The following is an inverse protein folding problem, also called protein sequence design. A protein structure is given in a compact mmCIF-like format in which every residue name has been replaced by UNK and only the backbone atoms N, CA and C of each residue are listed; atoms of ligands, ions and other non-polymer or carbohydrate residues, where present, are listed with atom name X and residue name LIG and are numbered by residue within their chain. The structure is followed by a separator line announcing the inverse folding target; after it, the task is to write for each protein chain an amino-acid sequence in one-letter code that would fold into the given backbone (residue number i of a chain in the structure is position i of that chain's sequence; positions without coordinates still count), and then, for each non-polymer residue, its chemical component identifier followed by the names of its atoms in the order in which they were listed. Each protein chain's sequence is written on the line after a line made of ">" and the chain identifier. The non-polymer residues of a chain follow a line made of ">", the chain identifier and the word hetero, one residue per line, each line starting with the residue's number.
data_IF_084716878061
#
_entry.id   IF_084716878061
#
_cell.length_a   1.000
_cell.length_b   1.000
_cell.length_c   1.000
_cell.angle_alpha   90.00
_cell.angle_beta   90.00
_cell.angle_gamma   90.00
#
_symmetry.space_group_name_H-M   'P 1'
#
loop_
_entity.id
_entity.type
_entity.pdbx_description
1 polymer ?
#
# COMPACT_ATOMS: atom_id res chain seq x y z
N UNK A 1 -18.89 -12.14 4.08
CA UNK A 1 -19.47 -12.16 5.46
C UNK A 1 -19.63 -11.07 6.28
N UNK A 2 -20.57 -11.10 7.64
CA UNK A 2 -20.94 -9.49 7.93
C UNK A 2 -20.08 -9.72 9.10
N UNK A 3 -19.46 -8.07 9.11
CA UNK A 3 -18.10 -7.68 10.05
C UNK A 3 -18.72 -8.44 11.35
N UNK A 4 -17.39 -8.99 12.41
CA UNK A 4 -18.13 -9.12 13.41
C UNK A 4 -18.49 -7.63 14.63
N UNK A 5 -18.99 -8.51 15.81
CA UNK A 5 -19.56 -7.25 16.74
C UNK A 5 -18.04 -6.93 17.66
N UNK A 6 -17.03 -5.92 16.85
CA UNK A 6 -16.52 -5.13 17.62
C UNK A 6 -16.53 -5.21 19.17
N UNK A 7 -17.51 -4.18 19.42
CA UNK A 7 -17.63 -3.59 20.79
C UNK A 7 -17.94 -4.73 21.80
N UNK A 8 -18.75 -5.55 21.06
CA UNK A 8 -18.70 -6.73 22.02
C UNK A 8 -17.27 -7.89 21.98
N UNK A 9 -16.75 -8.02 21.05
CA UNK A 9 -15.54 -8.28 21.29
C UNK A 9 -15.00 -7.97 22.30
N UNK A 10 -14.49 -6.74 22.27
CA UNK A 10 -13.03 -5.93 23.26
C UNK A 10 -13.99 -5.38 24.54
N UNK A 11 -15.05 -5.98 24.65
CA UNK A 11 -15.52 -6.05 26.27
C UNK A 11 -15.31 -7.58 26.67
N UNK A 12 -15.45 -8.44 25.61
CA UNK A 12 -14.79 -10.00 26.37
C UNK A 12 -13.48 -10.45 26.21
N UNK A 13 -12.62 -9.60 25.75
CA UNK A 13 -10.73 -9.77 25.73
C UNK A 13 -10.95 -8.53 27.02
N UNK A 14 -10.96 -7.16 27.06
CA UNK A 14 -10.82 -6.36 28.17
C UNK A 14 -11.48 -6.53 29.54
N UNK A 15 -12.78 -6.55 29.75
CA UNK A 15 -13.95 -6.82 30.78
C UNK A 15 -14.83 -5.28 31.20
N UNK A 16 -14.44 -4.34 29.71
CA UNK A 16 -14.67 -3.38 29.78
C UNK A 16 -14.83 -2.77 28.59
N UNK A 17 -15.86 -1.89 28.27
CA UNK A 17 -16.09 -0.89 26.90
C UNK A 17 -15.09 -0.67 26.48
N UNK A 18 -15.04 -0.36 25.17
CA UNK A 18 -13.89 1.04 24.39
C UNK A 18 -14.87 2.15 24.31
N UNK A 19 -14.00 3.01 24.55
CA UNK A 19 -14.06 3.94 24.66
C UNK A 19 -13.72 5.19 23.05
N UNK A 20 -13.08 4.70 22.41
CA UNK A 20 -12.92 5.00 20.77
C UNK A 20 -12.59 3.96 20.02
N UNK A 21 -13.32 4.56 18.47
CA UNK A 21 -13.07 3.17 17.04
C UNK A 21 -12.11 4.49 16.42
N UNK A 22 -11.56 4.13 15.48
CA UNK A 22 -10.54 4.58 14.31
C UNK A 22 -10.66 3.04 13.26
N UNK A 23 -10.19 3.77 12.33
CA UNK A 23 -10.17 3.26 10.94
C UNK A 23 -8.86 3.74 10.06
N UNK A 24 -8.02 2.73 9.75
CA UNK A 24 -6.89 3.08 8.33
C UNK A 24 -7.21 2.06 6.79
N UNK A 25 -7.72 2.69 6.18
CA UNK A 25 -7.55 2.08 4.77
C UNK A 25 -6.63 1.38 4.57
N UNK A 26 -6.63 0.29 3.83
CA UNK A 26 -5.59 -0.26 2.56
C UNK A 26 -5.55 0.74 1.29
N UNK A 27 -4.36 0.23 0.19
CA UNK A 27 -4.00 1.09 -0.71
C UNK A 27 -4.07 0.25 -2.14
N UNK A 28 -4.37 0.53 -3.18
CA UNK A 28 -4.12 0.43 -4.43
C UNK A 28 -3.25 1.38 -5.33
N UNK A 29 -2.42 1.21 -6.06
CA UNK A 29 -1.95 2.34 -6.84
C UNK A 29 -1.84 2.13 -8.18
N UNK A 30 -3.00 3.27 -8.72
CA UNK A 30 -3.09 2.97 -9.62
C UNK A 30 -2.21 3.10 -11.17
N UNK A 31 -1.19 3.96 -11.17
CA UNK A 31 0.31 3.80 -11.82
C UNK A 31 1.39 4.60 -10.89
N UNK A 32 2.51 4.08 -11.54
CA UNK A 32 3.97 4.84 -10.87
C UNK A 32 3.95 3.56 -9.60
N UNK A 33 3.99 2.18 -9.99
CA UNK A 33 5.19 1.26 -8.90
C UNK A 33 6.82 1.39 -8.92
N UNK A 34 7.28 0.95 -8.28
CA UNK A 34 8.43 1.26 -7.21
C UNK A 34 9.89 2.47 -8.14
N UNK A 35 8.53 3.30 -8.46
CA UNK A 35 9.23 4.79 -8.33
C UNK A 35 9.52 5.44 -7.32
N UNK A 36 9.02 5.38 -5.88
CA UNK A 36 8.84 6.13 -4.70
C UNK A 36 9.77 6.32 -4.15
N UNK A 37 11.14 4.96 -4.03
CA UNK A 37 11.93 4.90 -3.74
C UNK A 37 13.44 5.34 -4.65
N UNK A 38 12.82 5.80 -5.72
CA UNK A 38 13.60 6.25 -6.63
C UNK A 38 13.39 7.76 -7.29
N UNK A 39 12.65 8.63 -6.14
CA UNK A 39 12.60 10.05 -6.45
C UNK A 39 11.67 10.28 -7.68
N UNK A 40 10.90 9.54 -7.74
CA UNK A 40 9.43 9.19 -8.59
C UNK A 40 8.16 9.79 -8.49
N UNK A 41 7.07 10.27 -9.31
CA UNK A 41 6.03 9.86 -8.94
C UNK A 41 4.93 8.72 -8.92
N UNK A 42 4.32 9.09 -8.27
CA UNK A 42 3.52 7.81 -7.53
C UNK A 42 2.11 8.28 -7.52
N UNK A 43 0.97 7.57 -8.07
CA UNK A 43 -0.67 7.66 -7.89
C UNK A 43 -1.66 5.82 -7.31
N UNK A 44 -1.38 6.96 -5.88
CA UNK A 44 -2.59 5.73 -5.27
C UNK A 44 -3.57 6.65 -5.00
N UNK A 45 -4.67 5.40 -4.67
CA UNK A 45 -5.71 5.78 -3.73
C UNK A 45 -5.97 5.38 -2.68
N UNK A 46 -6.35 5.09 -1.70
CA UNK A 46 -7.27 4.92 -0.03
C UNK A 46 -8.47 4.00 -0.63
N UNK A 47 -8.34 2.73 -0.65
CA UNK A 47 -9.77 1.82 -0.87
C UNK A 47 -10.39 2.01 0.98
N UNK A 48 -11.90 1.62 0.65
CA UNK A 48 -12.75 1.08 1.65
C UNK A 48 -12.73 -0.01 2.44
N UNK A 49 -11.63 -0.83 2.13
CA UNK A 49 -11.22 -2.25 2.92
C UNK A 49 -10.07 -1.95 3.97
N UNK A 50 -9.84 -1.57 4.96
CA UNK A 50 -8.97 -1.46 5.84
C UNK A 50 -8.74 -2.31 7.09
N UNK A 51 -8.32 -1.64 8.12
CA UNK A 51 -8.06 -2.21 9.73
C UNK A 51 -8.69 -1.08 10.35
N UNK A 52 -9.51 -1.96 11.32
CA UNK A 52 -10.62 -0.88 12.60
C UNK A 52 -9.68 -1.25 13.50
N UNK A 53 -9.68 -0.28 14.49
CA UNK A 53 -9.38 -0.40 16.23
C UNK A 53 -10.76 -0.09 17.09
N UNK A 54 -10.79 -0.43 17.97
CA UNK A 54 -11.51 -0.20 19.60
C UNK A 54 -9.98 -0.32 20.77
N UNK A 55 -10.30 0.99 21.13
CA UNK A 55 -9.09 1.58 22.22
C UNK A 55 -10.12 1.84 23.80
N UNK A 56 -9.15 1.96 24.34
CA UNK A 56 -9.34 2.38 25.97
C UNK A 56 -7.71 2.44 26.49
N UNK A 57 -7.85 3.48 27.25
CA UNK A 57 -6.99 3.84 28.30
C UNK A 57 -6.57 3.04 29.22
N UNK A 58 -5.77 3.08 29.72
CA UNK A 58 -5.55 2.18 31.28
C UNK A 58 -4.87 3.35 31.85
N UNK A 59 -5.29 2.75 33.69
CA UNK A 59 -4.70 4.00 34.45
C UNK A 59 -3.16 3.09 34.75
N UNK A 60 -2.62 2.10 34.26
CA UNK A 60 -1.01 1.60 34.72
C UNK A 60 -0.28 2.02 33.10
N UNK A 61 0.60 1.22 33.45
CA UNK A 61 1.77 1.68 31.62
C UNK A 61 1.50 0.49 31.07
N UNK A 62 0.67 -0.71 31.15
CA UNK A 62 0.72 -1.87 30.55
C UNK A 62 -0.31 -1.57 29.16
N UNK A 63 0.54 -1.98 28.18
CA UNK A 63 -0.62 -2.59 26.62
C UNK A 63 -0.79 -3.51 26.28
N UNK A 64 -1.79 -3.59 26.39
CA UNK A 64 -2.78 -4.85 25.29
C UNK A 64 -3.25 -4.73 24.11
N UNK A 65 -2.56 -5.59 23.42
CA UNK A 65 -3.05 -5.93 21.86
C UNK A 65 -4.16 -7.23 21.55
N UNK A 66 -4.94 -7.25 21.08
CA UNK A 66 -5.17 -8.66 20.17
C UNK A 66 -6.15 -8.41 18.90
N UNK A 67 -5.77 -9.33 18.00
CA UNK A 67 -6.20 -9.04 16.60
C UNK A 67 -7.38 -10.50 16.25
N UNK A 68 -8.52 -10.10 15.85
CA UNK A 68 -9.36 -10.48 15.61
C UNK A 68 -9.29 -11.71 14.20
N UNK A 69 -8.19 -11.31 13.70
CA UNK A 69 -7.62 -12.23 12.48
C UNK A 69 -6.80 -12.95 12.55
N UNK A 70 -5.68 -13.04 14.04
CA UNK A 70 -5.06 -13.75 14.63
C UNK A 70 -5.55 -14.34 15.97
N UNK A 71 -6.43 -14.86 16.33
CA UNK A 71 -7.19 -15.24 17.43
C UNK A 71 -5.86 -16.15 18.02
N UNK A 72 -5.44 -16.97 17.69
CA UNK A 72 -4.26 -18.14 18.28
C UNK A 72 -3.17 -17.20 18.78
N UNK A 73 -3.05 -15.80 18.82
CA UNK A 73 -1.88 -15.26 19.10
C UNK A 73 -2.37 -14.90 20.66
N UNK A 74 -3.44 -14.71 20.79
CA UNK A 74 -4.33 -13.86 22.17
C UNK A 74 -4.35 -12.79 22.42
N UNK A 75 -3.99 -12.34 23.66
CA UNK A 75 -3.61 -10.75 23.65
C UNK A 75 -2.04 -10.68 24.11
N UNK A 76 -1.82 -9.96 22.96
CA UNK A 76 -0.29 -9.91 23.24
C UNK A 76 -0.05 -8.72 24.03
N UNK A 77 0.69 -8.25 25.07
CA UNK A 77 1.16 -7.56 26.29
C UNK A 77 2.35 -7.20 26.23
N UNK A 78 3.09 -5.56 26.72
CA UNK A 78 4.22 -5.05 26.51
C UNK A 78 3.77 -4.39 27.72
N UNK A 79 4.86 -3.60 28.30
CA UNK A 79 5.14 -2.08 28.85
C UNK A 79 5.49 -1.34 28.13
N UNK A 80 4.86 0.18 28.38
CA UNK A 80 5.31 1.37 27.80
C UNK A 80 6.74 1.92 27.98
N UNK A 81 7.08 0.80 28.92
CA UNK A 81 9.01 1.04 29.02
C UNK A 81 9.63 0.24 28.34
N UNK A 82 8.92 -1.06 27.53
CA UNK A 82 9.74 -1.57 26.87
C UNK A 82 9.02 -1.97 25.57
N UNK A 83 9.64 -1.22 24.57
CA UNK A 83 9.30 -0.85 23.14
C UNK A 83 10.36 -1.62 22.36
N UNK A 84 11.34 -2.57 22.90
CA UNK A 84 11.89 -2.84 22.25
C UNK A 84 11.39 -4.07 20.68
N UNK A 85 12.12 -4.07 19.78
CA UNK A 85 11.59 -5.39 18.72
C UNK A 85 11.86 -6.78 19.70
N UNK A 86 10.33 -7.69 18.88
CA UNK A 86 9.62 -8.78 20.03
C UNK A 86 9.84 -9.60 18.52
N UNK A 87 10.22 -10.81 18.37
CA UNK A 87 9.96 -11.70 17.45
C UNK A 87 8.33 -12.22 17.99
N UNK A 88 8.56 -12.82 19.27
CA UNK A 88 7.04 -13.67 19.52
C UNK A 88 5.58 -12.34 19.38
N UNK A 89 6.42 -11.49 19.30
CA UNK A 89 4.94 -10.21 19.56
C UNK A 89 4.30 -9.91 17.88
N UNK A 90 5.05 -10.34 16.71
CA UNK A 90 4.48 -10.65 15.58
C UNK A 90 3.31 -9.57 14.81
N UNK A 91 2.73 -9.37 14.31
CA UNK A 91 1.82 -7.75 13.55
C UNK A 91 2.17 -6.83 15.07
N UNK A 92 1.93 -7.16 16.23
CA UNK A 92 2.11 -6.19 17.14
C UNK A 92 3.50 -5.32 17.40
N UNK A 93 4.08 -5.78 16.66
CA UNK A 93 5.34 -5.01 16.34
C UNK A 93 5.14 -3.76 15.52
N UNK A 94 4.49 -3.95 14.34
CA UNK A 94 4.00 -2.21 13.79
C UNK A 94 3.52 -1.36 14.71
N UNK A 95 2.58 -1.61 15.56
CA UNK A 95 1.90 -0.57 16.46
C UNK A 95 3.24 -0.75 17.97
N UNK A 96 3.85 -1.32 18.30
CA UNK A 96 4.97 -1.03 19.16
C UNK A 96 5.90 0.00 18.18
N UNK A 97 6.69 0.00 17.16
CA UNK A 97 7.73 0.62 16.14
C UNK A 97 6.60 2.23 16.48
N UNK A 98 5.50 2.32 15.70
CA UNK A 98 4.73 3.85 15.69
C UNK A 98 5.19 3.78 17.15
N UNK A 99 4.50 3.63 18.61
CA UNK A 99 4.65 3.97 19.61
C UNK A 99 5.87 4.50 19.81
N UNK A 100 6.83 3.75 19.60
CA UNK A 100 8.27 3.99 20.06
C UNK A 100 8.84 5.52 19.29
N UNK A 101 8.24 5.35 17.70
CA UNK A 101 8.82 6.65 17.54
C UNK A 101 8.25 7.34 17.51
N UNK A 102 7.16 7.73 17.92
CA UNK A 102 6.12 8.83 18.64
C UNK A 102 7.08 9.37 19.83
N UNK A 103 6.86 8.62 20.50
CA UNK A 103 7.48 8.66 21.64
C UNK A 103 9.19 9.81 21.65
N UNK A 104 9.94 9.04 20.73
CA UNK A 104 11.66 9.69 20.05
C UNK A 104 10.97 10.61 19.61
N UNK A 105 10.07 10.96 19.12
CA UNK A 105 10.03 12.26 18.53
C UNK A 105 9.28 13.56 19.37
N UNK A 106 8.88 13.06 20.74
CA UNK A 106 8.78 13.63 21.83
C UNK A 106 7.60 13.86 22.21
N UNK A 107 6.61 13.09 22.14
CA UNK A 107 5.42 13.37 22.27
C UNK A 107 5.30 12.55 23.38
N UNK A 108 4.77 12.73 24.38
CA UNK A 108 4.16 12.45 25.62
C UNK A 108 3.14 11.21 26.01
N UNK A 109 3.59 10.42 26.09
CA UNK A 109 2.33 9.21 26.37
C UNK A 109 2.96 8.30 27.24
N UNK A 110 2.11 8.27 28.65
CA UNK A 110 2.70 8.29 29.91
C UNK A 110 1.91 6.79 30.49
N UNK A 111 0.68 6.99 29.70
CA UNK A 111 -0.55 5.50 30.24
C UNK A 111 -0.45 4.58 29.51
N UNK A 112 -0.83 3.25 29.78
CA UNK A 112 -0.58 2.19 28.86
C UNK A 112 -2.23 2.07 28.31
N UNK A 113 -2.88 1.14 27.29
CA UNK A 113 -4.48 1.15 26.91
C UNK A 113 -4.65 -0.49 26.13
N UNK A 114 -5.82 0.00 26.27
CA UNK A 114 -6.29 -1.83 25.54
C UNK A 114 -6.49 -1.35 23.90
N UNK A 115 -6.13 -2.57 22.96
CA UNK A 115 -6.55 -2.08 21.93
C UNK A 115 -6.77 -3.78 21.00
N UNK A 116 -8.02 -3.31 20.43
CA UNK A 116 -8.87 -4.89 19.33
C UNK A 116 -8.59 -4.24 18.52
N UNK A 117 -7.86 -5.03 17.44
CA UNK A 117 -7.43 -4.63 15.87
C UNK A 117 -8.68 -5.71 15.23
N UNK A 118 -9.04 -5.27 14.28
CA UNK A 118 -9.62 -6.08 12.98
C UNK A 118 -9.30 -5.92 10.97
N UNK A 119 -9.20 -6.48 10.46
CA UNK A 119 -8.96 -6.10 9.41
C UNK A 119 -9.90 -6.93 8.55
N UNK A 120 -10.32 -6.18 7.51
CA UNK A 120 -10.81 -6.74 6.43
C UNK A 120 -10.22 -6.94 4.68
N UNK A 121 -9.12 -6.41 5.08
CA UNK A 121 -8.11 -6.31 4.03
C UNK A 121 -7.78 -8.24 3.97
N UNK A 122 -7.90 -8.65 2.55
CA UNK A 122 -7.67 -10.16 2.27
C UNK A 122 -6.22 -10.26 2.87
N UNK A 123 -6.14 -11.26 3.26
CA UNK A 123 -4.22 -11.74 3.80
C UNK A 123 -3.79 -11.91 2.73
N UNK A 124 -2.22 -11.06 2.74
CA UNK A 124 -1.08 -11.37 1.71
C UNK A 124 -1.52 -10.72 0.44
N UNK A 125 -2.57 -10.16 -0.35
CA UNK A 125 -3.03 -9.33 -1.09
C UNK A 125 -1.96 -8.27 -1.21
N UNK A 126 -1.04 -7.82 -0.99
CA UNK A 126 0.05 -6.49 -1.08
C UNK A 126 -1.05 -5.19 -1.22
N UNK A 127 -1.80 -5.24 -0.63
CA UNK A 127 -3.00 -4.06 -0.26
C UNK A 127 -2.71 -2.86 1.06
N UNK A 128 -1.60 -3.15 1.22
CA UNK A 128 -1.12 -2.29 2.19
C UNK A 128 -1.36 -2.90 4.12
N UNK A 129 -1.55 -3.81 4.24
CA UNK A 129 -1.92 -4.31 5.51
C UNK A 129 -0.91 -3.40 6.34
N UNK A 130 0.36 -3.26 6.28
CA UNK A 130 1.24 -2.92 7.67
C UNK A 130 1.12 -1.35 7.65
N UNK A 131 1.17 -0.31 6.36
CA UNK A 131 0.66 0.93 6.38
C UNK A 131 -0.80 0.84 7.33
N UNK A 132 -1.14 0.31 6.55
CA UNK A 132 -2.94 0.09 7.20
C UNK A 132 -2.94 0.25 8.88
N UNK A 133 -1.59 -0.73 9.81
CA UNK A 133 -2.13 -0.91 10.73
C UNK A 133 -1.05 0.58 11.89
N UNK A 134 0.00 0.54 10.71
CA UNK A 134 1.11 2.20 11.44
C UNK A 134 -0.06 3.28 11.27
N UNK A 135 -0.87 3.68 10.25
CA UNK A 135 -1.20 4.53 10.30
C UNK A 135 -2.68 4.65 11.38
N UNK A 136 -3.29 3.65 11.32
CA UNK A 136 -4.36 3.02 12.34
C UNK A 136 -3.41 3.61 13.76
N UNK A 137 -2.28 3.22 14.15
CA UNK A 137 -1.69 3.15 15.64
C UNK A 137 -1.48 4.65 15.70
N UNK A 138 -0.80 5.56 15.01
CA UNK A 138 -0.58 7.11 14.72
C UNK A 138 -1.74 7.77 15.31
N UNK A 139 -3.02 7.42 14.16
CA UNK A 139 -4.15 8.44 14.31
C UNK A 139 -4.61 7.65 15.96
N UNK A 140 -4.36 6.77 16.15
CA UNK A 140 -4.84 6.41 17.55
C UNK A 140 -4.70 6.78 18.50
N UNK A 141 -3.17 6.80 18.54
CA UNK A 141 -2.46 7.31 19.87
C UNK A 141 -2.61 8.92 19.78
N UNK A 142 -2.42 9.24 18.77
CA UNK A 142 -2.86 11.01 18.51
C UNK A 142 -3.92 11.64 19.06
N UNK A 143 -4.99 10.82 18.60
CA UNK A 143 -6.52 10.80 19.81
C UNK A 143 -6.61 10.41 20.83
N UNK A 144 -6.35 9.58 21.17
CA UNK A 144 -6.09 8.79 22.50
C UNK A 144 -5.60 9.80 23.68
N UNK A 145 -4.34 9.99 23.37
CA UNK A 145 -3.40 11.22 24.42
C UNK A 145 -3.73 12.49 23.67
N UNK A 146 -4.08 12.97 22.91
CA UNK A 146 -4.64 14.57 22.13
C UNK A 146 -3.18 14.99 22.12
N UNK A 147 -2.51 14.32 21.87
CA UNK A 147 -0.74 14.76 21.02
C UNK A 147 -2.02 15.99 19.39
N UNK A 148 -0.50 16.39 19.76
CA UNK A 148 -0.46 17.61 18.21
C UNK A 148 0.65 17.00 17.37
N UNK A 149 0.34 16.00 16.38
CA UNK A 149 0.74 15.25 15.50
C UNK A 149 0.22 15.60 14.07
N UNK A 150 0.80 16.55 13.44
CA UNK A 150 0.28 16.60 11.59
C UNK A 150 0.20 14.85 11.04
N UNK A 151 -0.19 15.23 9.95
CA UNK A 151 -0.81 13.55 9.33
C UNK A 151 -0.23 13.22 8.73
N UNK A 152 0.92 13.85 8.14
CA UNK A 152 2.20 14.03 7.03
C UNK A 152 3.36 13.37 8.08
N UNK A 153 3.63 13.83 9.49
CA UNK A 153 5.06 13.36 10.34
C UNK A 153 4.71 11.89 10.57
N UNK A 154 3.00 11.22 10.54
CA UNK A 154 2.56 9.99 11.29
C UNK A 154 2.83 9.57 9.80
N UNK A 155 2.82 9.81 8.50
CA UNK A 155 2.84 8.76 7.75
C UNK A 155 4.44 8.90 7.56
N UNK A 156 5.56 9.77 7.89
CA UNK A 156 6.86 9.73 7.85
C UNK A 156 7.28 8.91 9.22
N UNK A 157 6.41 8.88 10.06
CA UNK A 157 6.81 7.32 11.33
C UNK A 157 6.78 6.43 10.88
N UNK A 158 5.19 5.74 10.74
CA UNK A 158 5.26 4.58 9.72
C UNK A 158 6.11 4.26 8.43
N UNK A 159 6.74 5.21 7.63
CA UNK A 159 7.93 4.60 6.66
C UNK A 159 8.91 4.18 7.61
N UNK A 160 9.57 5.22 9.11
CA UNK A 160 10.61 4.90 9.64
C UNK A 160 10.34 3.57 10.90
N UNK A 161 9.09 3.50 10.87
CA UNK A 161 8.70 2.05 11.49
C UNK A 161 8.87 0.68 10.53
N UNK A 162 8.30 0.88 9.60
CA UNK A 162 8.86 -0.36 8.45
C UNK A 162 9.86 -0.38 8.28
N UNK A 163 11.09 0.69 7.92
CA UNK A 163 11.94 0.41 7.26
C UNK A 163 12.73 0.29 8.61
N UNK A 164 13.06 0.76 10.04
CA UNK A 164 14.16 1.06 10.95
C UNK A 164 13.28 -0.40 12.16
N UNK A 165 12.25 -0.48 12.42
CA UNK A 165 12.21 -0.97 13.17
C UNK A 165 11.79 -2.64 12.63
N UNK A 166 10.78 -2.94 12.02
CA UNK A 166 10.62 -4.03 11.15
C UNK A 166 11.53 -4.49 9.66
N UNK A 167 12.58 -3.65 9.38
CA UNK A 167 13.52 -3.89 8.25
C UNK A 167 13.19 -4.14 7.32
N UNK A 168 11.66 -3.92 6.02
CA UNK A 168 11.65 -3.73 5.02
C UNK A 168 11.69 -2.14 4.98
N UNK A 169 13.02 -2.09 3.68
CA UNK A 169 13.59 -0.89 2.80
C UNK A 169 12.82 -0.26 2.06
N UNK A 170 11.15 -0.24 2.16
CA UNK A 170 10.04 0.35 1.38
C UNK A 170 9.88 1.76 1.59
N UNK A 171 9.70 2.38 0.05
CA UNK A 171 9.16 3.96 -0.07
C UNK A 171 8.24 4.00 0.95
N UNK A 172 7.82 6.17 0.43
CA UNK A 172 6.46 6.12 1.41
C UNK A 172 5.55 5.87 1.11
N UNK A 173 4.97 5.60 -0.21
CA UNK A 173 3.94 5.27 -0.92
C UNK A 173 2.62 4.81 -0.68
N UNK A 174 2.77 3.42 0.24
CA UNK A 174 1.98 3.20 1.14
C UNK A 174 1.35 3.54 2.47
N UNK A 175 2.49 4.06 3.48
CA UNK A 175 1.82 5.18 4.20
C UNK A 175 1.03 6.35 3.86
N UNK A 176 1.88 7.02 2.65
CA UNK A 176 1.77 8.21 2.20
C UNK A 176 -0.24 8.49 1.98
N UNK A 177 -0.64 7.10 1.16
CA UNK A 177 -1.99 7.02 0.58
C UNK A 177 -2.89 6.88 1.55
N UNK A 178 -2.35 5.77 2.82
CA UNK A 178 -3.20 5.42 3.79
C UNK A 178 -3.44 6.90 4.86
N UNK A 179 -2.68 7.39 5.16
CA UNK A 179 -2.55 8.32 5.99
C UNK A 179 -3.30 9.82 5.35
N UNK A 180 -3.25 9.95 3.99
CA UNK A 180 -3.58 10.96 3.43
C UNK A 180 -4.60 11.08 2.28
N UNK A 181 -5.41 10.09 2.41
CA UNK A 181 -6.43 9.13 1.25
C UNK A 181 -7.42 10.26 1.25
N UNK A 182 -8.08 10.23 0.27
CA UNK A 182 -9.43 10.88 0.09
C UNK A 182 -10.39 10.56 -0.28
N UNK A 183 -11.58 10.64 -0.39
CA UNK A 183 -12.74 10.06 -0.96
C UNK A 183 -12.67 10.21 -2.27
N UNK A 184 -12.77 9.77 -3.60
CA UNK A 184 -12.98 9.99 -4.70
C UNK A 184 -11.79 10.58 -5.36
N UNK A 185 -10.95 10.67 -4.76
CA UNK A 185 -9.59 10.90 -5.68
C UNK A 185 -8.64 10.09 -5.15
N UNK A 186 -7.41 10.14 -6.43
CA UNK A 186 -6.31 9.28 -6.67
C UNK A 186 -5.11 10.75 -5.86
N UNK A 187 -3.87 10.05 -5.30
CA UNK A 187 -2.83 11.16 -4.59
C UNK A 187 -1.84 11.05 -6.05
N UNK A 188 -1.95 12.04 -6.41
CA UNK A 188 -0.05 12.30 -7.10
C UNK A 188 0.68 13.13 -6.16
N UNK A 189 1.51 11.74 -6.15
CA UNK A 189 2.59 12.12 -4.67
C UNK A 189 4.25 12.18 -5.72
N UNK A 190 4.77 13.45 -5.71
CA UNK A 190 6.28 13.34 -6.10
C UNK A 190 6.97 12.93 -4.66
N UNK A 191 7.33 11.62 -4.78
CA UNK A 191 8.54 11.43 -4.01
C UNK A 191 9.65 11.50 -3.34
N UNK A 192 10.22 12.75 -4.73
CA UNK A 192 11.30 13.24 -4.03
C UNK A 192 11.13 14.64 -3.44
N UNK A 193 9.99 15.24 -3.48
CA UNK A 193 9.80 16.71 -2.47
C UNK A 193 8.81 16.35 -1.74
N UNK A 194 8.20 15.04 -1.46
CA UNK A 194 7.06 14.88 -0.79
C UNK A 194 5.59 16.46 -1.41
N UNK A 195 5.66 17.16 -2.45
CA UNK A 195 4.66 17.60 -3.01
C UNK A 195 3.71 16.80 -3.55
N UNK A 196 2.27 17.22 -3.40
CA UNK A 196 1.49 16.34 -3.74
C UNK A 196 -0.05 16.77 -3.94
N UNK A 197 -0.80 16.48 -4.93
CA UNK A 197 -1.78 17.26 -5.18
C UNK A 197 -2.94 15.50 -5.22
N UNK A 198 -4.55 16.27 -4.90
CA UNK A 198 -5.34 15.51 -5.56
C UNK A 198 -6.25 15.45 -6.23
N UNK A 199 -6.31 14.27 -7.03
CA UNK A 199 -6.61 14.21 -8.77
C UNK A 199 -8.05 13.47 -8.72
N UNK A 200 -9.42 14.08 -8.65
CA UNK A 200 -10.42 12.99 -8.80
C UNK A 200 -10.45 11.81 -9.71
N UNK A 201 -10.75 11.03 -9.62
CA UNK A 201 -10.63 9.67 -10.24
C UNK A 201 -12.48 9.42 -10.79
N UNK A 202 -12.56 10.18 -12.19
CA UNK A 202 -13.61 9.89 -13.00
C UNK A 202 -13.86 8.75 -13.88
N UNK A 203 -13.75 7.57 -14.18
CA UNK A 203 -13.93 6.44 -14.25
C UNK A 203 -14.98 6.25 -15.38
N UNK A 204 -16.60 7.07 -15.40
CA UNK A 204 -17.38 7.28 -15.98
C UNK A 204 -18.60 5.91 -15.54
N UNK A 205 -18.38 5.14 -16.38
CA UNK A 205 -19.02 3.77 -16.55
C UNK A 205 -18.37 2.63 -16.23
N UNK A 206 -17.17 3.07 -15.71
CA UNK A 206 -16.28 2.21 -15.22
C UNK A 206 -16.04 2.21 -13.69
N UNK A 207 -15.63 0.32 -13.65
CA UNK A 207 -15.09 0.73 -12.02
C UNK A 207 -13.81 -0.36 -11.80
N UNK A 208 -13.03 0.15 -10.73
CA UNK A 208 -11.90 -0.63 -10.37
C UNK A 208 -12.33 -1.86 -10.15
N UNK A 209 -11.60 -2.85 -10.00
CA UNK A 209 -11.74 -4.04 -9.83
C UNK A 209 -10.17 -4.63 -9.32
N UNK A 210 -9.95 -4.93 -8.21
CA UNK A 210 -8.85 -5.68 -7.38
C UNK A 210 -9.21 -7.19 -7.42
N UNK A 211 -7.95 -7.56 -8.31
CA UNK A 211 -7.75 -9.59 -8.70
C UNK A 211 -6.54 -9.70 -7.64
N UNK A 212 -6.91 -10.63 -6.55
CA UNK A 212 -5.84 -11.02 -5.64
C UNK A 212 -5.53 -12.51 -6.64
N UNK A 213 -4.65 -12.78 -6.32
CA UNK A 213 -3.94 -13.22 -7.11
C UNK A 213 -3.80 -14.99 -5.82
N UNK A 214 -4.03 -15.12 -4.55
CA UNK A 214 -4.23 -16.02 -3.77
C UNK A 214 -2.38 -16.19 -3.79
N UNK A 215 -1.87 -16.11 -4.29
CA UNK A 215 -0.09 -16.62 -4.13
C UNK A 215 0.55 -16.14 -2.72
N UNK A 216 0.75 -17.36 -2.68
CA UNK A 216 1.82 -17.22 -0.92
C UNK A 216 2.78 -16.28 -1.25
N UNK A 217 3.13 -15.54 -0.40
CA UNK A 217 4.00 -14.57 -0.30
C UNK A 217 5.49 -14.71 0.34
N UNK A 218 5.85 -15.77 -0.07
CA UNK A 218 7.22 -16.36 0.24
C UNK A 218 8.43 -15.81 -0.10
N UNK A 219 9.69 -14.90 0.57
CA UNK A 219 10.73 -14.00 0.42
C UNK A 219 10.27 -12.53 -0.45
N UNK A 220 9.00 -12.20 -1.07
CA UNK A 220 8.38 -10.90 -1.51
C UNK A 220 10.01 -10.10 -0.67
N UNK A 221 9.76 -9.60 0.53
CA UNK A 221 11.08 -8.64 1.08
C UNK A 221 12.34 -8.85 0.74
N UNK A 222 12.75 -10.04 0.76
CA UNK A 222 14.36 -9.59 -0.06
C UNK A 222 14.06 -9.60 -1.24
N UNK A 223 13.98 -10.39 -2.17
CA UNK A 223 13.12 -9.48 -3.50
C UNK A 223 13.18 -7.98 -3.62
N UNK A 224 12.28 -7.44 -3.00
CA UNK A 224 12.19 -5.78 -2.97
C UNK A 224 12.82 -5.12 -2.73
N UNK A 225 14.28 -5.44 -1.85
CA UNK A 225 15.14 -5.30 -0.99
C UNK A 225 16.41 -5.17 -2.77
N UNK A 226 15.99 -6.43 -3.08
CA UNK A 226 17.13 -6.29 -4.09
C UNK A 226 16.90 -6.06 -5.58
N UNK A 227 15.64 -5.54 -5.85
CA UNK A 227 15.09 -3.98 -6.82
C UNK A 227 15.53 -2.79 -6.36
N UNK A 228 15.76 -2.62 -5.15
CA UNK A 228 15.80 -1.36 -4.28
C UNK A 228 17.66 -1.44 -4.82
N UNK A 229 18.12 -2.20 -4.16
CA UNK A 229 19.55 -2.08 -4.64
C UNK A 229 20.06 -2.38 -5.97
N UNK A 230 19.57 -2.73 -6.74
CA UNK A 230 19.87 -2.68 -8.19
C UNK A 230 19.42 -1.39 -8.81
N UNK A 231 18.50 -0.73 -8.63
CA UNK A 231 17.66 0.69 -8.59
C UNK A 231 19.63 1.82 -8.14
N UNK A 232 19.54 1.87 -6.67
CA UNK A 232 20.74 2.55 -6.33
C UNK A 232 22.14 2.29 -6.60
N UNK A 233 22.29 0.97 -7.52
CA UNK A 233 23.57 0.90 -8.04
C UNK A 233 23.60 1.42 -9.50
N UNK A 234 22.35 1.58 -10.13
CA UNK A 234 22.28 1.85 -10.93
C UNK A 234 22.32 3.65 -11.13
N UNK A 235 21.80 3.97 -10.40
CA UNK A 235 21.93 5.40 -9.84
C UNK A 235 23.34 6.21 -9.68
N UNK A 236 24.46 5.25 -8.71
CA UNK A 236 25.60 5.14 -8.40
C UNK A 236 26.95 5.51 -9.86
N UNK A 237 26.25 4.38 -10.71
CA UNK A 237 26.71 4.76 -11.65
C UNK A 237 26.55 5.72 -12.30
N UNK A 238 25.41 6.57 -12.86
CA UNK A 238 24.70 7.21 -13.73
C UNK A 238 25.45 8.38 -13.13
N UNK A 239 25.61 9.03 -11.63
CA UNK A 239 26.11 9.82 -10.85
C UNK A 239 27.52 10.26 -11.11
N UNK A 240 28.30 9.10 -11.83
CA UNK A 240 29.45 9.51 -12.47
C UNK A 240 29.59 10.57 -13.24
N UNK A 241 28.64 10.95 -14.27
CA UNK A 241 29.04 12.17 -15.16
C UNK A 241 27.53 12.46 -15.39
N UNK A 242 26.36 12.39 -14.62
CA UNK A 242 25.57 13.58 -14.32
C UNK A 242 25.31 13.77 -12.87
N UNK A 243 24.94 15.21 -13.04
CA UNK A 243 24.36 15.82 -11.79
C UNK A 243 22.62 15.57 -11.60
N UNK A 244 22.91 14.22 -11.44
CA UNK A 244 21.07 14.19 -10.60
C UNK A 244 21.61 13.71 -9.32
N UNK A 245 19.96 13.55 -8.83
CA UNK A 245 19.87 13.16 -6.75
C UNK A 245 19.42 12.05 -7.26
N UNK A 246 18.69 11.44 -7.77
CA UNK A 246 17.28 10.28 -8.01
C UNK A 246 17.45 9.73 -9.71
N UNK A 247 16.92 8.82 -9.74
CA UNK A 247 16.46 8.55 -10.91
C UNK A 247 14.97 8.69 -11.77
N UNK A 248 14.27 9.39 -10.64
CA UNK A 248 13.30 10.37 -10.95
C UNK A 248 13.31 11.33 -11.92
N UNK A 249 15.05 12.29 -11.60
CA UNK A 249 15.43 13.25 -12.19
C UNK A 249 15.68 13.42 -13.69
N UNK A 250 15.45 12.06 -13.92
CA UNK A 250 15.83 11.61 -15.54
C UNK A 250 14.50 11.81 -16.83
N UNK A 251 15.05 12.11 -17.87
CA UNK A 251 13.62 12.13 -19.16
C UNK A 251 13.89 11.05 -19.53
N UNK A 252 13.06 10.14 -20.36
CA UNK A 252 13.39 8.92 -21.09
C UNK A 252 14.35 9.09 -21.70
N UNK A 253 14.58 10.44 -23.31
CA UNK A 253 15.98 10.86 -23.70
C UNK A 253 17.03 10.90 -23.35
N UNK A 254 17.35 11.50 -21.78
CA UNK A 254 18.60 11.83 -21.18
C UNK A 254 18.97 10.19 -20.93
N UNK A 255 17.99 9.36 -20.32
CA UNK A 255 18.49 7.76 -19.96
C UNK A 255 18.84 7.18 -21.32
N UNK A 256 17.97 7.33 -22.26
CA UNK A 256 18.43 6.83 -23.35
C UNK A 256 19.75 7.34 -23.70
N UNK A 257 20.34 8.52 -23.91
CA UNK A 257 21.86 8.90 -24.24
C UNK A 257 22.49 8.22 -23.28
N UNK A 258 22.61 8.12 -22.23
CA UNK A 258 23.78 7.82 -20.72
C UNK A 258 23.41 6.09 -20.35
N UNK A 259 22.32 5.59 -20.88
CA UNK A 259 22.03 3.69 -20.89
C UNK A 259 23.63 3.21 -20.32
N UNK A 260 23.87 3.36 -21.12
CA UNK A 260 25.66 2.26 -21.28
C UNK A 260 27.02 2.91 -20.11
N UNK A 261 26.60 3.82 -19.11
CA UNK A 261 27.15 3.53 -18.16
C UNK A 261 26.94 3.09 -17.33
N UNK A 262 25.54 2.53 -17.52
CA UNK A 262 25.14 1.19 -16.54
C UNK A 262 25.65 -0.23 -17.33
N UNK A 263 26.85 -0.92 -16.52
CA UNK A 263 27.56 -1.62 -17.05
C UNK A 263 26.32 -3.33 -17.36
N UNK A 264 25.76 -3.21 -16.22
CA UNK A 264 24.94 -4.55 -15.88
C UNK A 264 24.29 -4.50 -17.06
N UNK A 265 23.25 -4.96 -17.77
CA UNK A 265 22.43 -4.84 -18.15
C UNK A 265 20.76 -5.37 -17.89
N UNK A 266 20.80 -5.99 -16.50
CA UNK A 266 19.85 -6.30 -15.79
C UNK A 266 19.42 -5.01 -14.68
N UNK A 267 20.89 -4.01 -14.07
CA UNK A 267 20.67 -3.30 -13.38
C UNK A 267 20.37 -1.91 -14.05
N UNK A 268 20.84 -1.97 -16.04
CA UNK A 268 20.28 -1.56 -16.69
C UNK A 268 18.87 -1.35 -17.15
N UNK A 269 17.85 -2.18 -17.59
CA UNK A 269 16.65 -2.81 -16.92
C UNK A 269 15.83 -2.07 -16.16
N UNK A 270 16.35 -2.54 -14.64
CA UNK A 270 15.76 -1.53 -13.67
C UNK A 270 15.62 -0.38 -13.16
N UNK A 271 16.69 0.35 -13.76
CA UNK A 271 16.84 1.67 -13.85
C UNK A 271 15.67 2.57 -14.90
N UNK A 272 15.46 1.51 -16.26
CA UNK A 272 14.31 1.98 -17.64
C UNK A 272 13.11 1.71 -16.78
N UNK A 273 13.08 0.68 -16.68
CA UNK A 273 11.66 0.99 -15.68
C UNK A 273 11.23 2.43 -15.06
N UNK A 274 12.32 2.30 -14.02
CA UNK A 274 11.62 3.76 -12.98
C UNK A 274 11.68 5.06 -13.78
N UNK A 275 12.93 5.25 -14.64
CA UNK A 275 12.58 6.62 -15.28
C UNK A 275 11.22 6.51 -16.37
N UNK A 276 10.91 5.23 -17.20
CA UNK A 276 9.88 5.15 -17.90
C UNK A 276 8.44 5.67 -17.05
N UNK A 277 8.13 4.60 -16.09
CA UNK A 277 7.76 4.72 -14.94
C UNK A 277 6.98 5.81 -14.63
N UNK A 278 8.04 6.71 -14.13
CA UNK A 278 7.76 8.45 -13.70
C UNK A 278 7.24 8.84 -14.90
N UNK A 279 7.71 8.69 -16.02
CA UNK A 279 6.94 9.39 -17.19
C UNK A 279 5.68 9.18 -17.48
N UNK A 280 5.04 7.60 -17.48
CA UNK A 280 3.98 7.06 -17.22
C UNK A 280 3.02 7.68 -16.12
N UNK A 281 3.70 7.73 -15.52
CA UNK A 281 2.73 8.34 -14.31
C UNK A 281 1.67 9.55 -14.50
N UNK A 282 2.81 10.66 -14.49
CA UNK A 282 2.59 11.81 -15.19
C UNK A 282 1.55 11.78 -16.37
N UNK A 283 1.69 11.02 -17.25
CA UNK A 283 0.72 11.12 -19.08
C UNK A 283 -0.37 10.61 -18.26
N UNK A 284 -0.41 9.50 -17.27
CA UNK A 284 -1.65 9.00 -17.04
C UNK A 284 -2.35 9.84 -16.20
N UNK A 285 -1.77 10.47 -15.77
CA UNK A 285 -2.69 11.61 -14.98
C UNK A 285 -3.28 12.80 -15.88
N UNK A 286 -2.31 13.48 -16.52
CA UNK A 286 -2.78 14.23 -17.65
C UNK A 286 -3.95 13.70 -18.46
N UNK A 287 -3.88 12.18 -18.92
CA UNK A 287 -5.13 11.75 -19.90
C UNK A 287 -6.11 11.38 -18.94
N UNK A 288 -5.91 11.18 -17.43
CA UNK A 288 -7.74 11.25 -16.79
C UNK A 288 -7.87 12.37 -16.49
N UNK A 289 -7.07 13.90 -16.18
CA UNK A 289 -7.27 14.87 -16.07
C UNK A 289 -8.05 15.56 -17.06
N UNK A 290 -7.92 15.10 -18.38
CA UNK A 290 -8.51 15.36 -20.13
C UNK A 290 -10.04 14.61 -20.36
N UNK A 291 -10.20 13.28 -19.48
CA UNK A 291 -11.08 12.46 -19.27
C UNK A 291 -10.99 11.06 -20.81
N UNK A 292 -9.74 11.05 -21.16
CA UNK A 292 -8.89 10.29 -22.31
C UNK A 292 -8.83 8.94 -21.69
N UNK A 293 -10.14 7.57 -21.43
CA UNK A 293 -9.66 6.93 -20.43
C UNK A 293 -9.09 6.06 -21.50
N UNK A 294 -9.41 5.65 -22.65
CA UNK A 294 -9.02 4.29 -23.19
C UNK A 294 -7.12 5.37 -23.13
N UNK A 295 -6.75 6.56 -23.38
CA UNK A 295 -5.20 6.20 -23.22
C UNK A 295 -4.61 6.47 -21.93
N UNK A 296 -5.37 6.54 -20.67
CA UNK A 296 -5.18 6.28 -19.24
C UNK A 296 -4.90 4.88 -18.97
N UNK A 297 -6.30 3.53 -19.97
CA UNK A 297 -6.14 2.50 -20.67
C UNK A 297 -4.65 1.68 -20.50
N UNK A 298 -4.49 2.52 -21.80
CA UNK A 298 -3.13 2.05 -22.50
C UNK A 298 -1.80 2.61 -21.47
N UNK A 299 -1.93 3.36 -20.92
CA UNK A 299 -0.76 3.91 -19.81
C UNK A 299 -0.86 2.60 -18.79
N UNK A 300 -1.69 2.04 -18.28
CA UNK A 300 -1.78 1.25 -16.87
C UNK A 300 -1.43 -0.03 -17.68
N UNK A 301 -1.52 -0.17 -18.74
CA UNK A 301 -1.16 -1.80 -19.55
C UNK A 301 0.30 -1.56 -19.71
N UNK A 302 0.58 -0.40 -20.36
CA UNK A 302 2.47 -0.18 -20.75
C UNK A 302 3.19 -0.25 -19.56
N UNK A 303 2.69 -0.10 -18.37
CA UNK A 303 3.06 -0.30 -16.73
C UNK A 303 3.05 -1.71 -16.30
N UNK A 304 2.32 -2.51 -16.72
CA UNK A 304 2.39 -4.18 -16.94
C UNK A 304 3.29 -4.98 -17.29
N UNK A 305 3.51 -4.12 -18.71
CA UNK A 305 4.50 -4.62 -19.66
C UNK A 305 5.87 -4.15 -18.97
N UNK A 306 6.33 -2.97 -18.11
CA UNK A 306 7.55 -2.70 -18.20
C UNK A 306 7.78 -3.30 -16.73
N UNK A 307 6.94 -3.68 -16.21
CA UNK A 307 7.31 -4.23 -15.08
C UNK A 307 7.40 -5.85 -15.53
N UNK A 308 6.74 -6.52 -16.01
CA UNK A 308 7.41 -7.70 -16.44
C UNK A 308 8.49 -7.75 -17.17
N UNK A 309 8.96 -7.10 -17.91
CA UNK A 309 9.99 -7.44 -19.02
C UNK A 309 11.17 -7.27 -18.07
N UNK A 310 10.92 -5.65 -17.74
CA UNK A 310 12.45 -4.21 -17.37
C UNK A 310 12.45 -4.88 -16.00
N UNK A 311 11.40 -5.17 -14.89
CA UNK A 311 11.59 -5.21 -13.70
C UNK A 311 11.52 -6.52 -12.90
N UNK A 312 10.94 -7.12 -13.52
CA UNK A 312 10.80 -8.64 -13.74
C UNK A 312 9.96 -9.20 -11.94
N UNK A 313 9.22 -8.48 -11.93
CA UNK A 313 8.32 -8.14 -10.25
C UNK A 313 7.08 -8.94 -10.56
N UNK A 314 6.42 -9.42 -11.50
CA UNK A 314 4.71 -9.76 -12.00
C UNK A 314 4.89 -11.62 -11.87
N UNK A 315 5.74 -12.01 -12.48
CA UNK A 315 5.42 -13.52 -12.40
C UNK A 315 4.31 -14.50 -12.70
N UNK A 316 3.95 -15.26 -12.94
CA UNK A 316 2.84 -15.83 -14.03
C UNK A 316 1.48 -15.69 -13.51
N UNK A 317 1.25 -15.60 -11.89
CA UNK A 317 0.05 -15.26 -11.57
C UNK A 317 -0.19 -13.83 -12.05
N UNK A 318 0.67 -13.07 -11.90
CA UNK A 318 -0.20 -11.62 -12.12
C UNK A 318 -0.23 -11.43 -13.84
N UNK A 319 1.12 -11.76 -14.56
CA UNK A 319 0.83 -11.57 -16.10
C UNK A 319 -0.67 -12.61 -16.85
N UNK A 320 -1.08 -13.97 -15.59
CA UNK A 320 -1.92 -14.28 -16.21
C UNK A 320 -3.48 -13.28 -15.89
N UNK A 321 -3.39 -12.70 -14.86
CA UNK A 321 -4.66 -11.56 -14.35
C UNK A 321 -4.47 -10.86 -15.43
N UNK A 322 -3.35 -9.90 -15.40
CA UNK A 322 -3.56 -8.99 -16.44
C UNK A 322 -3.77 -9.23 -18.14
N UNK A 323 -3.21 -10.10 -18.49
CA UNK A 323 -2.90 -10.70 -19.77
C UNK A 323 -4.18 -11.22 -20.50
N UNK A 324 -5.00 -12.36 -19.94
CA UNK A 324 -6.54 -12.09 -19.76
C UNK A 324 -7.15 -11.04 -19.54
N UNK A 325 -7.67 -9.90 -18.87
CA UNK A 325 -8.04 -9.13 -18.41
C UNK A 325 -7.86 -8.05 -20.44
N UNK A 326 -6.95 -7.71 -20.41
CA UNK A 326 -6.36 -6.93 -21.38
C UNK A 326 -7.44 -7.80 -22.77
N UNK A 327 -8.00 -8.90 -22.86
CA UNK A 327 -8.77 -9.52 -23.91
C UNK A 327 -10.24 -9.60 -23.54
N UNK A 328 -10.73 -9.27 -22.29
CA UNK A 328 -12.10 -8.72 -21.81
C UNK A 328 -12.85 -7.78 -22.63
N UNK A 329 -14.12 -7.75 -22.55
CA UNK A 329 -14.83 -6.80 -23.71
C UNK A 329 -14.90 -6.05 -22.82
N UNK A 330 -15.10 -4.68 -22.88
CA UNK A 330 -15.14 -3.15 -21.59
C UNK A 330 -13.98 -3.09 -21.14
N UNK A 331 -12.69 -3.85 -20.95
CA UNK A 331 -11.57 -3.70 -20.28
C UNK A 331 -10.67 -2.25 -20.99
N UNK A 332 -10.67 -0.99 -20.21
CA UNK A 332 -9.88 -0.06 -20.51
C UNK A 332 -8.62 -0.35 -20.04
N UNK A 333 -7.77 -1.52 -19.17
CA UNK A 333 -6.67 -1.50 -19.02
C UNK A 333 -6.44 -2.62 -17.26
N UNK A 334 -5.31 -3.13 -17.67
CA UNK A 334 -5.33 -3.46 -15.86
C UNK A 334 -3.77 -4.00 -15.88
N UNK A 335 -3.01 -4.14 -14.97
CA UNK A 335 -1.57 -4.29 -14.40
C UNK A 335 -1.92 -4.80 -13.13
N UNK A 336 -0.55 -5.36 -12.73
CA UNK A 336 -0.68 -5.38 -11.12
C UNK A 336 -0.13 -4.28 -9.73
N UNK A 337 -0.84 -4.10 -8.90
CA UNK A 337 -0.73 -3.35 -8.05
C UNK A 337 0.41 -3.41 -6.96
N UNK A 338 1.06 -2.38 -5.98
CA UNK A 338 2.05 -2.52 -5.29
C UNK A 338 3.12 -3.02 -5.78
N UNK A 339 3.80 -4.05 -4.57
CA UNK A 339 5.15 -4.77 -4.54
C UNK A 339 5.36 -5.77 -5.75
N UNK A 340 4.56 -6.46 -6.48
CA UNK A 340 4.76 -7.29 -6.99
C UNK A 340 4.90 -8.67 -6.20
N UNK A 341 5.68 -10.11 -6.86
CA UNK A 341 5.86 -11.23 -6.30
C UNK A 341 4.80 -12.38 -5.73
N UNK A 342 3.45 -11.89 -6.03
CA UNK A 342 2.34 -12.29 -5.69
C UNK A 342 1.59 -11.07 -6.02
N UNK A 343 0.38 -11.13 -4.94
CA UNK A 343 -0.47 -10.18 -4.04
C UNK A 343 -2.24 -9.79 -5.44
N UNK A 344 -2.11 -8.09 -5.68
CA UNK A 344 -2.95 -8.06 -6.57
C UNK A 344 -2.85 -7.83 -7.69
N UNK A 345 -3.38 -7.55 -8.90
CA UNK A 345 -3.92 -6.83 -9.95
C UNK A 345 -4.80 -6.12 -10.12
N UNK A 346 -5.35 -4.41 -10.73
CA UNK A 346 -5.95 -4.23 -11.17
C UNK A 346 -6.53 -3.86 -12.38
N UNK A 347 -7.33 -3.80 -12.44
CA UNK A 347 -8.70 -3.79 -13.96
C UNK A 347 -9.17 -2.97 -14.10
N UNK A 348 -10.07 -1.83 -14.98
CA UNK A 348 -10.44 -0.94 -15.09
C UNK A 348 -11.82 -1.49 -16.20
N UNK A 349 -12.88 -1.43 -15.28
CA UNK A 349 -13.76 -2.26 -16.33
C UNK A 349 -15.24 -1.97 -16.31
N UNK A 350 -15.93 -2.03 -17.68
CA UNK A 350 -17.15 -1.05 -17.79
C UNK A 350 -17.97 -2.16 -16.58
N UNK A 351 -18.96 -1.07 -16.01
CA UNK A 351 -20.29 -1.70 -14.75
C UNK A 351 -21.41 -2.63 -15.23
N UNK A 352 -21.18 -2.92 -16.75
CA UNK A 352 -22.27 -3.90 -17.06
C UNK A 352 -21.21 -5.30 -17.33
N UNK A 353 -20.01 -5.07 -17.52
CA UNK A 353 -18.91 -6.37 -17.90
C UNK A 353 -18.58 -7.06 -16.55
N UNK A 354 -18.96 -6.21 -15.80
CA UNK A 354 -18.28 -7.02 -14.38
C UNK A 354 -18.30 -8.41 -13.81
N UNK A 355 -19.30 -8.90 -13.98
CA UNK A 355 -19.92 -10.19 -13.97
C UNK A 355 -19.37 -10.99 -14.69
N UNK A 356 -19.10 -10.63 -16.16
CA UNK A 356 -19.19 -11.63 -17.17
C UNK A 356 -17.09 -11.54 -16.86
N UNK A 357 -16.78 -10.45 -16.57
CA UNK A 357 -14.95 -10.51 -16.60
C UNK A 357 -14.78 -11.12 -15.40
N UNK A 358 -15.51 -11.07 -14.33
CA UNK A 358 -14.85 -12.03 -13.19
C UNK A 358 -14.81 -13.16 -13.67
N UNK A 359 -16.15 -14.07 -14.32
CA UNK A 359 -16.37 -15.23 -14.91
C UNK A 359 -15.14 -15.81 -15.20
N UNK A 360 -14.60 -14.98 -16.45
CA UNK A 360 -13.80 -14.86 -17.74
C UNK A 360 -12.78 -15.32 -16.88
N UNK A 361 -11.99 -14.36 -16.40
CA UNK A 361 -10.79 -14.01 -15.55
C UNK A 361 -10.64 -15.31 -14.91
N UNK A 362 -11.55 -15.34 -14.06
CA UNK A 362 -11.56 -16.50 -12.99
C UNK A 362 -11.08 -17.55 -13.14
N UNK A 363 -11.65 -18.30 -14.49
CA UNK A 363 -11.89 -19.66 -14.95
C UNK A 363 -10.48 -19.90 -15.88
N UNK A 364 -10.16 -18.83 -16.94
CA UNK A 364 -9.11 -18.76 -17.20
C UNK A 364 -7.80 -19.06 -16.18
N UNK A 365 -7.66 -18.18 -14.95
CA UNK A 365 -6.68 -18.06 -13.68
C UNK A 365 -6.51 -19.74 -14.08
N UNK A 366 -8.29 -20.24 -12.90
CA UNK A 366 -8.13 -21.31 -12.01
C UNK A 366 -7.61 -22.50 -12.95
N UNK A 367 -7.42 -22.58 -14.89
CA UNK A 367 -6.86 -23.22 -15.36
C UNK A 367 -5.89 -23.56 -15.39
N UNK A 368 -5.19 -22.41 -15.72
CA UNK A 368 -3.19 -21.92 -15.89
C UNK A 368 -2.86 -21.84 -14.59
N UNK A 369 -2.95 -21.61 -13.11
CA UNK A 369 -2.53 -21.54 -12.24
C UNK A 369 -2.60 -22.60 -11.19
N UNK A 370 -4.02 -23.47 -11.42
CA UNK A 370 -4.49 -24.33 -10.53
C UNK A 370 -4.77 -23.92 -8.96
N UNK A 371 -5.50 -22.80 -8.95
CA UNK A 371 -6.03 -22.43 -7.61
C UNK A 371 -6.67 -21.17 -8.34
N UNK A 372 -7.43 -20.30 -7.22
CA UNK A 372 -8.57 -19.68 -7.71
C UNK A 372 -7.82 -18.14 -7.33
N UNK A 373 -8.43 -16.69 -8.16
CA UNK A 373 -7.65 -15.97 -7.73
C UNK A 373 -9.09 -15.42 -7.18
N UNK A 374 -9.26 -14.56 -5.98
CA UNK A 374 -10.98 -13.57 -5.97
C UNK A 374 -10.44 -12.40 -6.04
N UNK A 375 -12.20 -11.79 -6.63
CA UNK A 375 -12.11 -10.73 -7.26
C UNK A 375 -12.98 -9.35 -6.55
N UNK A 376 -12.65 -7.85 -6.05
CA UNK A 376 -13.02 -7.07 -5.10
C UNK A 376 -13.52 -6.28 -5.85
N UNK A 377 -14.84 -5.36 -5.85
CA UNK A 377 -14.71 -4.13 -6.02
C UNK A 377 -14.43 -2.65 -5.47
N UNK A 378 -12.92 -2.30 -5.98
CA UNK A 378 -12.49 -1.02 -5.03
C UNK A 378 -13.56 -0.01 -4.91
N UNK A 379 -13.36 0.80 -4.30
CA UNK A 379 -14.53 2.08 -3.84
C UNK A 379 -13.39 2.83 -2.67
N UNK A 380 -13.04 4.23 -3.56
CA UNK A 380 -11.83 5.00 -2.97
C UNK A 380 -12.29 5.69 -1.60
N UNK A 381 -11.83 5.57 -0.58
CA UNK A 381 -12.47 6.21 0.61
C UNK A 381 -11.58 7.17 1.39
N UNK A 382 -11.87 7.61 2.59
CA UNK A 382 -10.80 8.27 2.63
C UNK A 382 -9.59 7.80 3.54
N UNK A 383 -8.76 8.88 4.20
CA UNK A 383 -7.56 8.26 4.80
C UNK A 383 -7.62 7.73 6.44
N UNK A 384 -6.57 7.48 7.07
CA UNK A 384 -6.64 7.09 8.56
C UNK A 384 -7.47 8.29 9.25
N UNK A 385 -8.38 7.47 9.99
CA UNK A 385 -9.32 8.83 11.03
C UNK A 385 -10.07 7.41 12.48
N UNK A 386 -10.08 8.93 13.34
CA UNK A 386 -11.41 8.86 14.18
C UNK A 386 -12.72 8.30 13.46
N UNK A 387 -13.15 7.07 14.07
CA UNK A 387 -14.84 7.07 13.62
C UNK A 387 -15.52 6.78 15.04
N UNK A 388 -17.08 6.99 14.55
CA UNK A 388 -17.67 7.13 15.93
C UNK A 388 -18.32 5.09 15.84
N UNK A 389 -18.59 5.23 17.17
CA UNK A 389 -18.98 3.98 17.50
C UNK A 389 -20.08 3.25 16.78
N UNK A 390 -21.36 4.29 16.10
CA UNK A 390 -22.44 3.83 14.90
C UNK A 390 -21.90 3.68 13.66
N UNK A 391 -20.55 3.81 12.91
CA UNK A 391 -20.20 3.79 11.70
C UNK A 391 -19.57 2.20 11.59
N UNK A 392 -19.44 1.52 13.18
CA UNK A 392 -19.16 0.72 12.59
C UNK A 392 -19.92 -0.94 12.93
N UNK A 393 -21.30 -0.52 13.02
CA UNK A 393 -22.51 -1.41 12.45
C UNK A 393 -23.16 -1.96 11.09
#
# INVERSE_FOLDING_TARGET
>A
MSNPNLPQAFKEYFGTAAERAFFAPGRINLIGEHTDYNGGHVFPCAITMGTYALAKKRDDRNIRFVSLNFKEKGVIEFMLDDLAYNKAHDWANYPKGMLKYLKEAGHEIEQGFDCLVYGNIPNGAGLSSSASIELLTGVMLEKLFNLKVEQLDLVKLGQKTENQFIGVNSGIMDQFAVGMGKKDAGILLDCATLAYEYAPIKLDHHKILIMNTNKRRELADSKYNERRAECESALKQLQKKLDIETLGDLTEEAFEKNKEIIDNEIVRKRAKHAVYENVRTLKALDALKRGDLPAFGELINASHRSLRDDYEVTGKELDTLAETAWKQEGVLGARMTGAGFGGCAIAIVENDKVDAFIKNVGDVYEKEIGYRADFYTASIGDGAKEMTMEELV
#
